data_IF_133309606807
#
_entry.id   IF_133309606807
#
_cell.length_a   1.000
_cell.length_b   1.000
_cell.length_c   1.000
_cell.angle_alpha   90.00
_cell.angle_beta   90.00
_cell.angle_gamma   90.00
#
_symmetry.space_group_name_H-M   'P 1'
#
loop_
_entity.id
_entity.type
_entity.pdbx_description
1 polymer ?
#
# COMPACT_ATOMS: atom_id res chain seq x y z
N UNK A 1 -20.61 3.63 6.51
CA UNK A 1 -20.19 4.11 5.42
C UNK A 1 -19.03 3.43 4.07
N UNK A 2 -19.53 3.11 3.06
CA UNK A 2 -18.76 2.00 2.19
C UNK A 2 -18.26 3.89 1.42
N UNK A 3 -17.00 4.35 1.74
CA UNK A 3 -15.94 5.39 0.85
C UNK A 3 -15.81 4.41 -0.99
N UNK A 4 -16.40 5.19 -1.55
CA UNK A 4 -16.07 4.50 -3.37
C UNK A 4 -14.80 5.24 -3.45
N UNK A 5 -13.72 5.51 -2.86
CA UNK A 5 -12.49 6.33 -3.46
C UNK A 5 -11.53 5.04 -2.09
N UNK A 6 -10.69 5.03 -3.48
CA UNK A 6 -8.89 4.15 -2.09
C UNK A 6 -8.17 5.38 -2.21
N UNK A 7 -7.49 5.16 -0.92
CA UNK A 7 -6.24 5.94 -0.44
C UNK A 7 -5.34 5.39 -0.22
N UNK A 8 -4.19 6.31 -0.34
CA UNK A 8 -2.70 5.66 0.03
C UNK A 8 -2.26 6.57 0.67
N UNK A 9 -1.38 5.76 1.79
CA UNK A 9 -0.43 7.00 2.77
C UNK A 9 1.09 6.25 3.06
N UNK A 10 2.02 7.47 3.70
CA UNK A 10 2.84 6.47 3.94
C UNK A 10 2.74 5.88 6.10
N UNK A 11 2.98 4.93 5.96
CA UNK A 11 2.52 4.13 7.74
C UNK A 11 3.91 4.12 8.49
N UNK A 12 4.89 4.84 7.94
CA UNK A 12 5.42 4.43 9.23
C UNK A 12 6.11 6.00 9.45
N UNK A 13 6.95 6.66 10.75
CA UNK A 13 7.44 7.96 10.76
C UNK A 13 8.32 8.48 9.94
N UNK A 14 8.03 9.92 9.34
CA UNK A 14 8.92 10.46 8.57
C UNK A 14 10.49 10.01 8.82
N UNK A 15 11.27 10.28 8.13
CA UNK A 15 12.78 9.27 8.19
C UNK A 15 13.75 8.49 7.60
N UNK A 16 14.90 8.32 7.75
CA UNK A 16 15.33 7.23 7.27
C UNK A 16 15.10 6.30 8.35
N UNK A 17 14.94 5.22 7.83
CA UNK A 17 14.87 3.76 8.13
C UNK A 17 15.18 2.34 7.82
N UNK A 18 15.26 1.41 7.91
CA UNK A 18 15.54 0.28 7.08
C UNK A 18 14.24 -0.07 6.43
N UNK A 19 13.00 0.31 6.65
CA UNK A 19 12.15 -0.41 6.29
C UNK A 19 10.99 1.27 6.12
N UNK A 20 10.08 1.30 5.21
CA UNK A 20 9.27 2.11 5.42
C UNK A 20 8.05 1.45 4.64
N UNK A 21 6.81 1.74 5.14
CA UNK A 21 5.65 0.98 4.79
C UNK A 21 4.57 1.90 4.11
N UNK A 22 3.90 1.63 2.96
CA UNK A 22 2.32 2.07 2.35
C UNK A 22 1.40 1.62 2.32
N UNK A 23 0.82 2.23 2.85
CA UNK A 23 -0.91 1.49 2.92
C UNK A 23 -1.64 1.96 2.16
N UNK A 24 -2.36 1.06 1.52
CA UNK A 24 -3.73 1.75 0.37
C UNK A 24 -4.91 0.98 1.58
N UNK A 25 -5.97 1.36 1.10
CA UNK A 25 -7.16 1.07 2.06
C UNK A 25 -8.45 1.86 0.84
N UNK A 26 -9.20 0.55 0.38
CA UNK A 26 -10.44 1.42 -0.33
C UNK A 26 -10.79 0.00 -1.36
N UNK A 27 -11.90 0.09 -2.02
CA UNK A 27 -12.06 -0.73 -3.18
C UNK A 27 -11.31 -1.15 -4.28
N UNK A 28 -10.60 -0.08 -4.32
CA UNK A 28 -9.28 -0.41 -5.17
C UNK A 28 -8.17 -1.09 -5.10
N UNK A 29 -7.61 -1.40 -3.79
CA UNK A 29 -6.54 -1.42 -3.21
C UNK A 29 -6.17 -3.04 -3.78
N UNK A 30 -6.99 -4.26 -3.97
CA UNK A 30 -6.10 -5.52 -4.71
C UNK A 30 -5.72 -4.59 -6.38
N UNK A 31 -6.88 -4.61 -7.35
CA UNK A 31 -6.95 -4.31 -8.51
C UNK A 31 -5.17 -3.04 -8.65
N UNK A 32 -5.07 -2.29 -7.81
CA UNK A 32 -3.77 -1.25 -7.76
C UNK A 32 -2.65 -1.80 -7.64
N UNK A 33 -2.84 -2.92 -6.73
CA UNK A 33 -1.43 -4.00 -6.01
C UNK A 33 -1.17 -4.24 -7.42
N UNK A 34 -2.22 -5.24 -7.90
CA UNK A 34 -1.75 -6.29 -9.66
C UNK A 34 -1.37 -5.61 -10.23
N UNK A 35 -1.51 -4.08 -10.51
CA UNK A 35 -0.78 -3.44 -11.49
C UNK A 35 0.40 -3.11 -10.72
N UNK A 36 0.60 -2.43 -9.62
CA UNK A 36 2.16 -1.66 -9.27
C UNK A 36 2.93 -2.75 -8.73
N UNK A 37 3.10 -4.11 -8.10
CA UNK A 37 3.43 -5.09 -7.94
C UNK A 37 3.74 -6.41 -8.68
N UNK A 38 5.00 -6.32 -9.34
CA UNK A 38 5.14 -7.69 -9.82
C UNK A 38 5.69 -8.93 -8.96
N UNK A 39 5.24 -10.10 -8.26
CA UNK A 39 5.29 -11.10 -7.57
C UNK A 39 6.52 -11.82 -8.10
N UNK A 40 8.09 -12.28 -7.56
CA UNK A 40 8.75 -13.16 -7.71
C UNK A 40 8.68 -14.68 -8.21
N UNK A 41 7.43 -15.03 -7.05
CA UNK A 41 6.73 -16.25 -7.50
C UNK A 41 5.54 -15.76 -8.14
N UNK A 42 4.60 -16.42 -9.61
CA UNK A 42 3.50 -16.25 -9.67
C UNK A 42 2.29 -16.74 -8.98
N UNK A 43 1.14 -16.17 -9.15
CA UNK A 43 -0.19 -16.59 -8.77
C UNK A 43 -1.15 -15.36 -8.15
N UNK A 44 -1.84 -16.24 -7.57
CA UNK A 44 -3.20 -14.99 -7.22
C UNK A 44 -2.80 -14.65 -6.18
N UNK A 45 -3.32 -13.19 -6.07
CA UNK A 45 -3.15 -12.93 -4.64
C UNK A 45 -4.20 -13.60 -3.32
N UNK A 46 -3.04 -13.82 -2.73
CA UNK A 46 -4.43 -14.45 -1.32
C UNK A 46 -4.15 -13.81 -0.05
N UNK A 47 -5.60 -13.55 0.61
CA UNK A 47 -5.77 -12.62 1.75
C UNK A 47 -4.43 -13.34 2.96
N UNK A 48 -4.16 -12.04 3.76
CA UNK A 48 -2.91 -12.53 5.06
C UNK A 48 -2.05 -13.22 3.94
N UNK A 49 -1.19 -13.31 2.84
CA UNK A 49 -0.10 -14.11 2.79
C UNK A 49 1.10 -12.75 2.14
N UNK A 50 2.07 -12.67 2.58
CA UNK A 50 2.97 -11.76 2.43
C UNK A 50 3.91 -12.54 0.93
N UNK A 51 4.06 -11.74 0.06
CA UNK A 51 4.56 -11.83 -0.99
C UNK A 51 5.90 -10.95 -1.38
N UNK A 52 6.95 -11.65 -1.71
CA UNK A 52 8.31 -10.53 -2.14
C UNK A 52 8.38 -10.63 -3.80
N UNK A 53 8.70 -9.55 -4.63
CA UNK A 53 8.89 -9.22 -5.63
C UNK A 53 9.09 -7.72 -5.50
N UNK A 54 8.72 -7.10 -6.65
CA UNK A 54 9.63 -5.58 -7.13
C UNK A 54 7.74 -4.92 -7.27
N UNK A 55 8.45 -3.67 -6.63
CA UNK A 55 7.46 -2.47 -6.90
C UNK A 55 7.90 -1.94 -8.03
N UNK A 56 6.76 -1.97 -9.12
CA UNK A 56 7.20 -0.83 -10.95
C UNK A 56 6.35 -0.01 -10.84
N UNK A 57 6.53 1.14 -11.97
CA UNK A 57 5.83 2.04 -12.20
C UNK A 57 4.76 1.80 -13.66
N UNK A 58 3.99 2.63 -13.93
CA UNK A 58 3.21 2.32 -14.79
C UNK A 58 3.46 1.77 -15.91
N UNK A 59 5.17 2.23 -16.41
CA UNK A 59 5.77 2.63 -17.51
C UNK A 59 6.78 0.74 -17.22
N UNK A 60 6.45 0.09 -16.84
CA UNK A 60 6.92 -1.12 -15.82
C UNK A 60 8.61 -0.92 -15.53
N UNK A 61 8.73 0.35 -15.21
CA UNK A 61 9.98 0.33 -14.39
C UNK A 61 10.33 -0.07 -12.93
N UNK A 62 11.64 -0.55 -12.26
CA UNK A 62 11.32 -1.33 -11.08
C UNK A 62 11.52 0.03 -10.22
N UNK A 63 10.82 0.01 -8.90
CA UNK A 63 10.72 1.42 -7.83
C UNK A 63 12.32 0.79 -6.80
N UNK A 64 11.68 -0.80 -6.40
CA UNK A 64 12.20 -0.83 -5.57
C UNK A 64 11.96 -2.35 -5.60
N UNK A 65 12.52 -3.41 -4.02
CA UNK A 65 12.52 -4.82 -4.21
C UNK A 65 11.45 -4.51 -2.79
N UNK A 66 10.42 -5.27 -2.38
CA UNK A 66 9.70 -5.17 -1.41
C UNK A 66 9.06 -6.39 -0.86
N UNK A 67 8.08 -6.16 -0.02
CA UNK A 67 7.29 -6.99 0.23
C UNK A 67 5.71 -6.69 0.20
N UNK A 68 5.01 -7.17 -0.17
CA UNK A 68 3.41 -6.55 -0.18
C UNK A 68 2.86 -7.78 0.27
N UNK A 69 1.68 -7.60 1.19
CA UNK A 69 0.46 -8.23 1.60
C UNK A 69 -0.94 -7.82 1.30
N UNK A 70 -1.78 -8.36 1.27
CA UNK A 70 -3.25 -7.89 0.51
C UNK A 70 -3.95 -8.49 2.13
N UNK A 71 -5.08 -7.76 2.23
CA UNK A 71 -5.76 -8.12 3.64
C UNK A 71 -7.39 -8.36 3.20
N UNK A 72 -8.19 -8.73 3.09
CA UNK A 72 -9.88 -8.86 2.69
C UNK A 72 -10.85 -8.21 3.81
N UNK A 73 -11.36 -7.15 2.84
CA UNK A 73 -12.38 -6.58 4.31
C UNK A 73 -13.13 -7.76 4.28
N UNK A 74 -13.96 -7.43 5.31
CA UNK A 74 -13.71 -6.55 6.45
C UNK A 74 -12.74 -7.37 8.17
N UNK A 75 -12.26 -7.59 7.80
CA UNK A 75 -11.02 -8.31 8.53
C UNK A 75 -9.81 -7.94 8.24
N UNK A 76 -10.07 -6.63 8.39
CA UNK A 76 -8.45 -5.92 7.94
C UNK A 76 -8.49 -4.71 8.83
N UNK A 77 -7.59 -3.83 9.08
CA UNK A 77 -7.23 -2.92 9.94
C UNK A 77 -8.33 -1.36 9.99
N UNK A 78 -8.84 -1.02 8.06
CA UNK A 78 -10.10 -0.15 7.97
C UNK A 78 -11.12 -0.70 7.92
N UNK A 79 -11.52 -2.24 7.68
CA UNK A 79 -12.54 -2.96 7.58
C UNK A 79 -12.83 -3.24 5.73
N UNK A 80 -11.94 -2.41 5.18
CA UNK A 80 -12.14 -2.24 3.74
C UNK A 80 -11.35 -3.30 3.15
N UNK A 81 -11.11 -3.51 1.76
CA UNK A 81 -9.80 -4.27 0.99
C UNK A 81 -8.19 -3.21 1.43
N UNK A 82 -7.26 -3.67 2.04
CA UNK A 82 -6.09 -3.26 2.67
C UNK A 82 -4.85 -3.86 1.70
N UNK A 83 -4.08 -2.82 1.60
CA UNK A 83 -2.43 -3.40 0.96
C UNK A 83 -1.52 -2.79 1.88
N UNK A 84 -0.65 -3.71 2.24
CA UNK A 84 0.57 -2.79 2.50
C UNK A 84 1.74 -3.68 2.03
N UNK A 85 2.98 -2.40 1.46
CA UNK A 85 3.80 -2.75 1.26
C UNK A 85 5.09 -2.45 1.54
N UNK A 86 5.70 -3.11 2.01
CA UNK A 86 7.06 -2.75 3.14
C UNK A 86 8.24 -2.83 1.82
N UNK A 87 9.07 -1.32 1.95
CA UNK A 87 10.16 -1.12 1.17
C UNK A 87 11.11 -0.68 1.99
N UNK A 88 12.26 -0.27 1.14
CA UNK A 88 13.48 0.43 2.01
C UNK A 88 12.93 1.49 2.26
N UNK A 89 13.25 1.92 3.82
CA UNK A 89 12.95 3.05 4.45
C UNK A 89 13.90 4.26 4.06
N UNK A 90 14.44 4.52 2.69
CA UNK A 90 14.73 5.58 2.47
C UNK A 90 13.86 6.74 2.50
N UNK A 91 13.86 7.84 2.37
CA UNK A 91 12.92 8.69 2.08
C UNK A 91 12.06 8.77 1.27
N UNK A 92 13.58 8.73 -0.27
CA UNK A 92 13.01 9.13 -1.19
C UNK A 92 11.98 7.87 -2.14
N UNK A 93 12.48 6.54 -1.18
CA UNK A 93 12.37 5.35 -1.89
C UNK A 93 10.82 5.11 -1.46
N UNK A 94 10.43 5.64 -0.24
CA UNK A 94 9.14 5.29 0.36
C UNK A 94 7.98 6.40 -0.51
N UNK A 95 8.34 6.99 -0.68
CA UNK A 95 8.01 8.35 -1.43
C UNK A 95 7.41 8.14 -3.06
N UNK A 96 8.72 7.52 -3.67
CA UNK A 96 8.41 6.45 -5.26
C UNK A 96 7.62 5.30 -5.03
N UNK A 97 7.68 4.77 -3.97
CA UNK A 97 6.80 3.38 -4.02
C UNK A 97 5.10 3.88 -3.59
N UNK A 98 5.09 5.21 -2.85
CA UNK A 98 3.78 6.13 -2.59
C UNK A 98 3.08 6.31 -4.06
N UNK A 99 4.18 7.09 -4.91
CA UNK A 99 3.79 7.60 -6.28
C UNK A 99 4.00 6.62 -7.26
N UNK A 100 3.77 5.14 -7.33
CA UNK A 100 4.02 4.21 -8.08
C UNK A 100 2.74 3.63 -8.62
N UNK A 101 1.50 4.40 -7.90
CA UNK A 101 0.35 3.72 -8.67
C UNK A 101 -0.73 4.97 -8.81
N UNK A 102 -1.74 4.74 -9.13
CA UNK A 102 -2.74 5.89 -9.33
C UNK A 102 -4.31 5.81 -8.10
N UNK A 103 -4.22 6.71 -7.22
CA UNK A 103 -4.77 6.59 -6.24
C UNK A 103 -4.52 7.97 -5.54
N UNK A 104 -5.86 8.46 -4.47
CA UNK A 104 -5.77 9.53 -3.86
C UNK A 104 -5.02 9.47 -2.75
N UNK A 105 -3.97 10.27 -3.02
CA UNK A 105 -2.81 10.30 -1.87
C UNK A 105 -3.29 10.59 -0.88
N UNK A 106 -2.83 10.89 0.35
CA UNK A 106 -3.54 11.42 1.82
C UNK A 106 -1.56 12.22 2.53
N UNK A 107 -1.96 13.56 2.71
CA UNK A 107 -0.78 14.11 2.70
C UNK A 107 -0.05 13.67 3.93
N UNK A 108 1.33 13.78 4.19
CA UNK A 108 2.10 12.85 5.23
C UNK A 108 2.60 14.08 5.97
N UNK A 109 3.03 13.66 7.57
CA UNK A 109 2.17 12.10 8.00
C UNK A 109 0.45 12.12 7.62
N UNK A 110 0.13 10.67 7.40
CA UNK A 110 -1.72 11.07 7.86
C UNK A 110 -1.58 11.11 9.07
N UNK A 111 -2.67 11.82 9.59
CA UNK A 111 -3.08 11.33 11.03
C UNK A 111 -3.52 10.02 11.52
N UNK A 112 -3.63 9.64 12.75
CA UNK A 112 -4.08 8.44 13.08
C UNK A 112 -5.67 8.65 12.62
N UNK A 113 -6.26 9.77 12.31
CA UNK A 113 -7.80 10.19 12.43
C UNK A 113 -7.76 9.40 9.81
N UNK A 114 -7.48 9.87 9.79
CA UNK A 114 -6.95 9.93 8.32
C UNK A 114 -7.33 8.73 7.52
N UNK A 115 -6.22 7.21 8.59
CA UNK A 115 -6.19 6.26 8.03
C UNK A 115 -7.45 5.55 9.44
N UNK A 116 -7.49 5.99 10.36
CA UNK A 116 -8.31 4.68 11.34
C UNK A 116 -10.32 5.67 11.13
N UNK A 117 -10.08 6.81 11.30
CA UNK A 117 -11.62 6.88 11.10
C UNK A 117 -12.41 6.64 9.93
N UNK A 118 -11.89 5.78 9.07
CA UNK A 118 -12.70 4.99 8.19
C UNK A 118 -13.31 3.96 8.74
N UNK A 119 -13.20 3.81 9.94
CA UNK A 119 -13.68 2.76 11.11
C UNK A 119 -14.60 3.24 12.23
N UNK A 120 -15.14 4.48 11.61
CA UNK A 120 -15.99 5.38 12.98
C UNK A 120 -17.15 5.50 12.45
N UNK A 121 -18.64 5.31 12.66
CA UNK A 121 -19.48 5.15 11.91
C UNK A 121 -20.22 6.50 11.61
#
# INVERSE_FOLDING_TARGET
MLYDDTIAAIATPPGAGGVGMVRLSGPEALPILERMFVPARRGAWRPYRMRYGHVVTPAGERVDEALAVYFRGPRSFTAEDVVEISCHGGPLVVHRVRGAGSFKQLPAPPTRDDIACRLLP
#
